data_IF_976071112808
#
_entry.id   IF_976071112808
#
_cell.length_a   1.000
_cell.length_b   1.000
_cell.length_c   1.000
_cell.angle_alpha   90.00
_cell.angle_beta   90.00
_cell.angle_gamma   90.00
#
_symmetry.space_group_name_H-M   'P 1'
#
loop_
_entity.id
_entity.type
_entity.pdbx_description
1 polymer ?
#
# COMPACT_ATOMS: atom_id res chain seq x y z
N UNK A 1 -2.22 14.20 -5.65
CA UNK A 1 -0.98 13.44 -4.28
C UNK A 1 0.06 13.50 -5.48
N UNK A 2 0.55 13.57 -6.50
CA UNK A 2 1.73 14.05 -7.53
C UNK A 2 1.94 15.86 -7.68
N UNK A 3 3.06 15.40 -7.52
CA UNK A 3 3.94 16.92 -8.04
C UNK A 3 4.86 16.57 -9.00
N UNK A 4 5.26 17.63 -9.79
CA UNK A 4 6.42 17.57 -11.01
C UNK A 4 7.81 17.54 -10.30
N UNK A 5 7.65 18.33 -8.64
CA UNK A 5 9.11 17.78 -7.86
C UNK A 5 9.43 16.37 -7.61
N UNK A 6 8.29 15.34 -7.84
CA UNK A 6 8.21 13.89 -6.89
C UNK A 6 8.14 13.09 -8.06
N UNK A 7 9.43 13.22 -8.79
CA UNK A 7 10.29 12.01 -9.92
C UNK A 7 9.89 10.26 -9.62
N UNK A 8 9.20 9.86 -9.91
CA UNK A 8 9.16 8.36 -9.88
C UNK A 8 10.59 7.57 -9.54
N UNK A 9 11.05 7.19 -8.66
CA UNK A 9 11.98 5.87 -9.35
C UNK A 9 11.67 4.87 -9.79
N UNK A 10 12.58 3.83 -10.40
CA UNK A 10 12.33 3.26 -11.75
C UNK A 10 12.97 1.80 -10.89
N UNK A 11 11.57 0.97 -10.25
CA UNK A 11 11.86 -0.19 -9.93
C UNK A 11 12.57 -1.50 -10.40
N UNK A 12 11.90 -1.39 -11.89
CA UNK A 12 12.59 -2.29 -12.85
C UNK A 12 14.13 -2.49 -13.16
N UNK A 13 14.94 -1.00 -12.69
CA UNK A 13 16.31 -1.42 -12.44
C UNK A 13 16.22 -1.70 -11.47
N UNK A 14 17.39 -3.46 -11.21
CA UNK A 14 17.85 -3.66 -9.56
C UNK A 14 18.82 -3.12 -9.08
N UNK A 15 19.13 -2.01 -9.36
CA UNK A 15 20.25 -1.29 -8.96
C UNK A 15 19.01 -0.13 -7.53
N UNK A 16 18.03 0.18 -8.62
CA UNK A 16 17.11 1.34 -7.79
C UNK A 16 16.81 0.39 -6.52
N UNK A 17 16.09 -1.33 -6.41
CA UNK A 17 15.78 -1.86 -5.28
C UNK A 17 17.09 -1.93 -4.44
N UNK A 18 18.13 -2.32 -4.92
CA UNK A 18 19.32 -2.51 -4.12
C UNK A 18 19.63 -1.16 -2.82
N UNK A 19 19.60 -0.31 -3.44
CA UNK A 19 20.06 1.03 -2.85
C UNK A 19 18.74 1.47 -2.02
N UNK A 20 17.71 1.04 -2.26
CA UNK A 20 16.43 1.27 -1.47
C UNK A 20 16.63 0.01 -0.14
N UNK A 21 16.87 -1.31 -0.50
CA UNK A 21 17.32 -1.59 0.49
C UNK A 21 18.04 -1.36 1.68
N UNK A 22 19.40 -0.99 1.24
CA UNK A 22 20.62 -0.18 1.64
C UNK A 22 19.79 0.80 2.15
N UNK A 23 18.85 2.04 1.99
CA UNK A 23 18.53 2.84 2.47
C UNK A 23 17.97 2.36 3.94
N UNK A 24 17.42 1.75 3.72
CA UNK A 24 16.48 0.75 4.81
C UNK A 24 17.44 -0.09 6.03
N UNK A 25 18.40 -0.67 5.50
CA UNK A 25 19.29 -1.52 6.58
C UNK A 25 20.48 -0.15 7.40
N UNK A 26 20.26 0.78 6.25
CA UNK A 26 21.26 2.14 7.27
C UNK A 26 20.45 2.63 8.38
N UNK A 27 18.88 2.73 8.18
CA UNK A 27 18.38 2.93 9.34
C UNK A 27 17.90 2.61 10.26
N UNK A 28 17.86 0.84 9.97
CA UNK A 28 17.60 -0.21 11.01
C UNK A 28 18.98 -0.42 11.97
N UNK A 29 20.41 -0.10 11.34
CA UNK A 29 21.77 0.05 12.22
C UNK A 29 21.46 1.55 13.16
N UNK A 30 20.89 2.25 12.77
CA UNK A 30 20.62 3.11 14.11
C UNK A 30 19.52 3.37 15.41
N UNK A 31 19.22 1.69 14.93
CA UNK A 31 18.05 1.86 15.89
C UNK A 31 16.35 1.67 15.71
N UNK A 32 15.99 1.84 14.44
CA UNK A 32 14.07 2.26 14.35
C UNK A 32 13.83 0.94 14.34
N UNK A 33 12.61 0.73 14.89
CA UNK A 33 12.01 -0.49 14.69
C UNK A 33 10.78 -0.69 14.00
N UNK A 34 10.84 0.26 13.29
CA UNK A 34 9.91 -0.12 12.40
C UNK A 34 9.77 0.78 10.69
N UNK A 35 9.04 0.76 9.88
CA UNK A 35 8.52 2.00 8.69
C UNK A 35 7.76 1.53 8.28
N UNK A 36 6.72 2.87 7.71
CA UNK A 36 5.67 3.01 7.13
C UNK A 36 5.90 3.51 5.71
N UNK A 37 5.66 2.33 4.65
CA UNK A 37 5.80 2.61 3.30
C UNK A 37 4.86 3.60 2.97
N UNK A 38 5.29 4.73 2.35
CA UNK A 38 3.89 5.88 1.67
C UNK A 38 3.83 5.42 0.31
N UNK A 39 2.50 5.05 -0.03
CA UNK A 39 1.92 5.01 -1.68
C UNK A 39 2.88 3.72 -1.89
N UNK A 40 3.22 2.51 -1.73
CA UNK A 40 3.94 1.60 -1.79
C UNK A 40 3.11 0.68 -2.77
N UNK A 41 2.14 0.71 -3.09
CA UNK A 41 1.23 -0.25 -4.12
C UNK A 41 1.43 0.39 -5.28
N UNK A 42 2.01 1.93 -5.84
CA UNK A 42 2.49 1.99 -6.80
C UNK A 42 4.07 2.01 -7.67
N UNK A 43 5.01 1.29 -6.83
CA UNK A 43 6.69 0.94 -7.29
C UNK A 43 6.18 0.01 -8.62
N UNK A 44 5.86 -0.82 -9.26
CA UNK A 44 5.67 -1.27 -9.87
C UNK A 44 4.13 -1.00 -11.23
N UNK A 45 4.99 -0.45 -12.73
CA UNK A 45 4.32 0.00 -13.54
C UNK A 45 4.01 -0.92 -14.46
N UNK A 46 2.96 -1.25 -14.84
CA UNK A 46 2.41 -2.05 -16.11
C UNK A 46 2.44 -1.96 -17.20
N UNK A 47 1.84 -0.56 -17.61
CA UNK A 47 1.93 0.31 -18.91
C UNK A 47 1.95 1.61 -19.01
N UNK A 48 2.57 2.06 -20.05
CA UNK A 48 2.58 3.30 -20.17
C UNK A 48 1.90 4.06 -21.47
N UNK A 49 0.33 3.40 -21.98
CA UNK A 49 -0.34 3.61 -23.07
C UNK A 49 -1.51 4.42 -22.29
N UNK A 50 -2.10 5.23 -23.30
CA UNK A 50 -3.13 6.42 -22.67
C UNK A 50 -4.33 5.58 -21.95
N UNK A 51 -5.02 6.06 -20.71
CA UNK A 51 -5.96 5.40 -20.44
C UNK A 51 -7.30 6.19 -20.69
N UNK A 52 -8.22 5.37 -21.77
CA UNK A 52 -9.17 6.53 -21.98
C UNK A 52 -10.69 6.16 -20.77
N UNK A 53 -10.28 5.24 -19.86
CA UNK A 53 -11.56 4.85 -19.17
C UNK A 53 -11.63 5.78 -17.85
N UNK A 54 -9.90 5.75 -17.57
CA UNK A 54 -9.66 5.98 -16.19
C UNK A 54 -8.78 7.66 -16.28
N UNK A 55 -8.28 7.70 -15.32
CA UNK A 55 -6.80 8.75 -14.51
C UNK A 55 -5.46 7.61 -14.71
N UNK A 56 -5.23 6.68 -15.30
CA UNK A 56 -4.40 5.99 -15.43
C UNK A 56 -3.72 5.63 -14.22
N UNK A 57 -4.32 5.14 -12.98
CA UNK A 57 -4.52 4.11 -11.69
C UNK A 57 -4.03 2.79 -11.92
N UNK A 58 -4.92 2.38 -12.81
CA UNK A 58 -5.23 0.32 -13.42
C UNK A 58 -3.60 0.44 -13.28
N UNK A 59 -3.12 1.17 -14.52
CA UNK A 59 -1.75 0.61 -14.82
C UNK A 59 -0.21 1.30 -14.12
N UNK A 60 -0.85 1.52 -12.68
CA UNK A 60 0.26 1.26 -11.77
C UNK A 60 0.12 0.81 -10.03
N UNK A 61 -1.02 0.93 -10.19
CA UNK A 61 -1.89 0.58 -8.83
C UNK A 61 -1.72 -0.97 -8.67
N UNK A 62 -1.40 -1.74 -7.59
CA UNK A 62 -0.93 -3.10 -7.27
C UNK A 62 -0.35 -3.56 -8.35
N UNK A 63 0.84 -2.89 -9.34
CA UNK A 63 1.53 -3.58 -10.92
C UNK A 63 2.01 -4.65 -10.88
N UNK A 64 2.19 -5.17 -11.76
CA UNK A 64 2.43 -6.55 -12.29
C UNK A 64 3.68 -7.25 -11.05
N UNK A 65 4.83 -6.45 -10.96
CA UNK A 65 5.78 -7.04 -10.23
C UNK A 65 5.43 -6.67 -8.81
N UNK A 66 4.59 -5.75 -8.19
CA UNK A 66 4.77 -5.04 -6.85
C UNK A 66 5.11 -6.19 -5.83
N UNK A 67 4.19 -7.43 -5.44
CA UNK A 67 4.51 -8.72 -4.81
C UNK A 67 5.72 -9.10 -4.91
N UNK A 68 6.46 -9.13 -6.08
CA UNK A 68 7.85 -9.45 -6.24
C UNK A 68 9.01 -8.49 -5.57
N UNK A 69 8.88 -7.44 -5.74
CA UNK A 69 9.36 -6.51 -5.44
C UNK A 69 9.94 -6.07 -4.23
N UNK A 70 8.26 -6.10 -3.46
CA UNK A 70 8.16 -6.30 -1.88
C UNK A 70 8.67 -7.56 -1.00
N UNK A 71 8.68 -8.47 -1.59
CA UNK A 71 9.42 -9.57 -1.47
C UNK A 71 10.73 -9.61 -1.42
N UNK A 72 11.00 -9.30 -2.52
CA UNK A 72 12.31 -8.75 -2.83
C UNK A 72 13.24 -8.38 -1.44
N UNK A 73 12.40 -6.81 -1.52
CA UNK A 73 12.93 -5.73 0.06
C UNK A 73 13.00 -6.20 1.27
N UNK A 74 12.10 -7.28 1.55
CA UNK A 74 11.84 -7.95 2.93
C UNK A 74 12.97 -8.45 2.85
N UNK A 75 13.41 -9.79 2.33
CA UNK A 75 14.39 -10.78 2.46
C UNK A 75 15.76 -9.69 2.33
N UNK A 76 15.62 -8.48 1.70
CA UNK A 76 17.50 -8.02 1.23
C UNK A 76 17.26 -6.88 2.72
N UNK A 77 15.95 -6.70 3.37
CA UNK A 77 15.87 -5.84 4.30
C UNK A 77 15.44 -6.20 5.38
N UNK A 78 14.34 -5.19 5.79
CA UNK A 78 13.37 -5.24 7.54
C UNK A 78 13.51 -6.48 7.66
N UNK A 79 12.87 -7.89 6.51
CA UNK A 79 13.01 -9.32 6.87
C UNK A 79 14.02 -9.81 7.80
N UNK A 80 14.88 -9.53 7.79
CA UNK A 80 16.20 -9.68 8.62
C UNK A 80 16.40 -9.97 9.91
N UNK A 81 15.17 -9.03 10.32
CA UNK A 81 14.83 -8.44 12.20
C UNK A 81 13.74 -8.62 12.13
N UNK A 82 12.63 -9.71 12.77
CA UNK A 82 11.66 -10.11 12.98
C UNK A 82 11.22 -8.98 13.81
N UNK A 83 11.92 -8.27 14.79
CA UNK A 83 11.47 -7.27 15.66
C UNK A 83 11.13 -5.71 14.88
N UNK A 84 11.24 -5.85 14.15
CA UNK A 84 10.86 -4.75 12.91
C UNK A 84 9.61 -4.93 12.15
N UNK A 85 8.91 -4.00 12.21
CA UNK A 85 7.13 -3.59 12.09
C UNK A 85 7.16 -2.87 11.19
N UNK A 86 6.30 -3.57 9.96
CA UNK A 86 6.09 -2.90 8.78
C UNK A 86 4.84 -2.13 8.13
N UNK A 87 4.11 -1.46 7.52
CA UNK A 87 2.66 -0.60 7.39
C UNK A 87 3.07 -0.69 6.59
N UNK A 88 2.24 -0.76 4.61
CA UNK A 88 2.24 -0.21 3.55
C UNK A 88 0.96 1.04 3.77
N UNK A 89 0.67 1.85 2.98
CA UNK A 89 -0.30 2.92 3.17
C UNK A 89 -0.41 2.63 1.55
N UNK A 90 -2.05 2.32 1.03
CA UNK A 90 -2.62 1.95 -0.39
C UNK A 90 -3.17 2.61 -0.59
N UNK A 91 -2.99 3.78 -2.09
CA UNK A 91 -3.58 4.86 -2.47
C UNK A 91 -4.70 3.98 -2.96
N UNK A 92 -5.08 3.31 -3.51
CA UNK A 92 -6.20 2.34 -4.38
C UNK A 92 -5.97 1.28 -4.38
N UNK A 93 -6.35 0.24 -3.98
CA UNK A 93 -6.25 -1.18 -4.01
C UNK A 93 -7.50 -2.14 -3.87
N UNK A 94 -7.34 -3.29 -3.43
CA UNK A 94 -8.60 -4.25 -3.50
C UNK A 94 -7.88 -5.20 -2.50
N UNK A 95 -9.61 -5.52 -1.73
CA UNK A 95 -9.25 -6.65 -0.58
C UNK A 95 -7.98 -7.86 -0.57
N UNK A 96 -8.28 -8.20 -1.89
CA UNK A 96 -7.43 -9.20 -2.53
C UNK A 96 -5.86 -9.10 -2.22
N UNK A 97 -5.52 -7.64 -3.00
CA UNK A 97 -4.37 -7.62 -2.89
C UNK A 97 -3.55 -7.17 -1.54
N UNK A 98 -4.41 -6.60 -0.45
CA UNK A 98 -4.41 -6.68 1.12
C UNK A 98 -3.70 -7.50 1.68
N UNK A 99 -5.21 -8.83 1.20
CA UNK A 99 -4.34 -10.20 1.68
C UNK A 99 -3.41 -10.42 1.32
N UNK A 100 -3.06 -10.56 0.47
CA UNK A 100 -0.97 -10.89 0.04
C UNK A 100 -0.03 -9.96 0.58
N UNK A 101 -0.15 -8.47 0.33
CA UNK A 101 0.51 -7.80 1.08
C UNK A 101 1.08 -8.13 2.60
N UNK A 102 -0.08 -8.65 3.39
CA UNK A 102 -0.22 -7.97 4.80
C UNK A 102 -0.59 -10.08 5.07
N UNK A 103 -0.11 -11.12 4.31
CA UNK A 103 -0.33 -12.10 4.78
C UNK A 103 1.05 -13.09 5.32
N UNK A 104 0.79 -13.40 6.86
CA UNK A 104 1.58 -14.04 7.02
C UNK A 104 3.05 -15.13 6.78
N UNK A 105 2.29 -15.42 5.82
CA UNK A 105 3.40 -16.29 4.85
C UNK A 105 4.06 -15.71 3.74
N UNK A 106 3.71 -14.12 3.01
CA UNK A 106 3.61 -13.84 1.97
C UNK A 106 5.57 -13.26 2.49
N UNK A 107 5.72 -12.99 3.42
CA UNK A 107 7.08 -12.26 3.87
C UNK A 107 7.02 -10.84 2.89
N UNK A 108 6.28 -10.39 3.13
CA UNK A 108 5.92 -8.42 2.19
C UNK A 108 6.05 -7.71 3.52
N UNK A 109 4.83 -7.45 3.84
CA UNK A 109 4.69 -6.40 4.86
C UNK A 109 4.28 -7.31 6.23
N UNK A 110 3.70 -6.50 7.36
CA UNK A 110 2.87 -7.16 8.92
C UNK A 110 1.81 -6.61 8.43
N UNK A 111 1.50 -5.40 8.10
CA UNK A 111 -0.22 -4.97 8.09
C UNK A 111 -0.34 -3.78 7.37
N UNK A 112 -1.59 -3.22 6.91
CA UNK A 112 -1.54 -2.47 5.61
C UNK A 112 -3.09 -1.46 6.12
N UNK A 113 -2.34 -0.35 5.50
CA UNK A 113 -3.59 0.95 5.84
C UNK A 113 -4.57 0.72 4.43
N UNK A 114 -6.07 0.86 4.29
CA UNK A 114 -6.76 1.10 3.34
C UNK A 114 -7.31 1.99 3.50
N UNK A 115 -8.02 2.68 2.53
CA UNK A 115 -8.79 4.21 2.45
C UNK A 115 -10.48 3.98 2.14
N UNK A 116 -11.20 2.73 2.06
CA UNK A 116 -11.92 3.01 1.50
C UNK A 116 -13.28 2.95 2.72
N UNK A 117 -12.88 3.05 4.06
CA UNK A 117 -14.17 3.58 5.16
C UNK A 117 -13.90 5.38 4.93
N UNK A 118 -13.18 5.67 4.39
CA UNK A 118 -12.43 7.38 4.42
C UNK A 118 -13.67 7.87 3.41
N UNK A 119 -14.00 6.98 2.49
CA UNK A 119 -14.01 7.31 1.13
C UNK A 119 -16.00 7.49 1.21
N UNK A 120 -16.73 7.02 2.03
CA UNK A 120 -18.26 6.72 2.57
C UNK A 120 -19.21 7.83 1.66
N UNK A 121 -18.07 9.54 2.11
CA UNK A 121 -18.81 10.72 1.64
C UNK A 121 -18.38 11.01 0.38
N UNK A 122 -17.80 10.26 -0.28
CA UNK A 122 -17.48 10.50 -1.65
C UNK A 122 -18.62 10.40 -2.72
N UNK A 123 -19.64 11.65 -3.49
CA UNK A 123 -20.06 11.98 -4.37
C UNK A 123 -19.47 11.16 -5.88
N UNK A 124 -19.79 9.80 -6.42
CA UNK A 124 -19.05 10.00 -7.63
C UNK A 124 -17.23 9.60 -7.47
N UNK A 125 -16.94 9.49 -6.71
CA UNK A 125 -15.38 9.31 -6.13
C UNK A 125 -14.95 11.02 -6.17
N UNK A 126 -15.51 11.59 -6.11
CA UNK A 126 -15.56 13.06 -6.17
C UNK A 126 -15.05 13.60 -4.90
N UNK A 127 -13.79 13.80 -4.07
CA UNK A 127 -13.76 14.05 -2.67
C UNK A 127 -13.88 15.72 -2.26
N UNK A 128 -13.83 16.40 -3.16
CA UNK A 128 -14.62 18.19 -2.89
C UNK A 128 -16.14 17.67 -2.88
N UNK A 129 -16.66 17.21 -3.07
CA UNK A 129 -18.33 17.02 -3.05
C UNK A 129 -18.49 17.39 -1.59
N UNK A 130 -19.52 17.85 -1.15
CA UNK A 130 -20.27 17.65 0.50
C UNK A 130 -21.20 16.90 0.19
N UNK A 131 -21.15 15.74 0.60
CA UNK A 131 -22.32 14.69 0.58
C UNK A 131 -22.12 14.35 2.71
N UNK A 132 -23.30 13.62 3.22
CA UNK A 132 -23.19 13.50 4.49
C UNK A 132 -23.04 11.98 4.14
N UNK A 133 -21.86 11.55 5.15
CA UNK A 133 -21.22 10.04 5.15
C UNK A 133 -22.46 8.79 4.88
N UNK A 134 -21.83 7.54 4.13
CA UNK A 134 -23.32 6.76 4.51
C UNK A 134 -22.69 5.70 5.09
N UNK A 135 -23.67 5.49 6.54
CA UNK A 135 -23.56 4.39 7.35
C UNK A 135 -23.64 3.47 7.12
N UNK A 136 -24.29 2.89 6.28
CA UNK A 136 -24.83 1.23 6.08
C UNK A 136 -23.73 1.22 5.12
N UNK A 137 -22.41 1.44 4.31
CA UNK A 137 -21.44 1.75 3.53
C UNK A 137 -20.94 1.47 4.10
N UNK A 138 -20.42 2.39 5.34
CA UNK A 138 -19.24 2.33 6.40
C UNK A 138 -19.66 0.86 7.35
N UNK A 139 -20.62 0.76 7.51
CA UNK A 139 -20.46 -0.72 8.25
C UNK A 139 -20.18 -2.16 7.41
N UNK A 140 -20.73 -1.82 6.37
CA UNK A 140 -20.46 -3.17 5.40
C UNK A 140 -18.85 -3.01 5.15
N UNK A 141 -18.67 -1.97 4.72
CA UNK A 141 -16.66 -2.05 4.42
C UNK A 141 -15.59 -2.38 5.90
N UNK A 142 -16.25 -2.34 6.81
CA UNK A 142 -15.47 -2.48 8.52
C UNK A 142 -16.08 -4.20 8.41
N UNK A 143 -17.34 -5.03 7.79
CA UNK A 143 -17.12 -6.20 8.20
C UNK A 143 -16.18 -6.60 7.42
N UNK A 144 -17.01 -6.62 5.90
CA UNK A 144 -16.14 -6.85 4.63
C UNK A 144 -14.58 -7.23 4.46
N UNK A 145 -13.78 -6.16 5.19
CA UNK A 145 -12.49 -6.29 5.20
C UNK A 145 -12.13 -6.83 6.63
N UNK A 146 -12.87 -6.74 7.45
CA UNK A 146 -12.05 -7.55 8.80
C UNK A 146 -12.39 -8.40 8.85
N UNK A 147 -13.33 -9.52 8.10
CA UNK A 147 -13.73 -10.96 7.36
C UNK A 147 -12.72 -11.63 6.66
N UNK A 148 -12.83 -10.36 5.52
CA UNK A 148 -11.41 -10.97 4.80
C UNK A 148 -9.93 -10.82 4.95
N UNK A 149 -9.88 -9.89 5.39
CA UNK A 149 -8.26 -9.94 6.25
C UNK A 149 -7.92 -11.56 7.86
N UNK A 150 -9.64 -11.39 8.16
CA UNK A 150 -8.85 -12.23 8.59
C UNK A 150 -8.89 -13.88 8.23
N UNK A 151 -10.05 -14.16 6.91
CA UNK A 151 -9.85 -15.74 6.56
C UNK A 151 -8.39 -15.88 6.05
N UNK A 152 -7.81 -14.48 5.33
CA UNK A 152 -6.23 -14.85 4.93
C UNK A 152 -5.20 -15.06 5.79
N UNK A 153 -5.72 -14.87 7.10
CA UNK A 153 -4.29 -14.02 8.03
C UNK A 153 -3.51 -13.47 8.03
N UNK A 154 -4.26 -12.17 7.71
CA UNK A 154 -3.62 -10.81 7.18
C UNK A 154 -4.22 -9.94 8.48
N UNK A 155 -3.53 -8.72 8.19
CA UNK A 155 -3.29 -8.01 9.46
C UNK A 155 -4.04 -6.72 8.51
N UNK A 156 -4.65 -5.90 9.32
CA UNK A 156 -5.33 -4.61 8.63
C UNK A 156 -4.83 -3.22 9.86
N UNK A 157 -4.45 -2.11 9.42
CA UNK A 157 -3.95 -1.09 10.38
C UNK A 157 -5.67 -0.45 10.96
N UNK A 158 -6.33 -0.09 12.14
CA UNK A 158 -7.22 0.73 12.14
C UNK A 158 -6.68 2.01 12.45
N UNK A 159 -7.54 2.71 12.09
CA UNK A 159 -7.43 4.56 12.06
C UNK A 159 -8.70 4.87 11.30
N UNK A 160 -8.82 6.32 12.23
CA UNK A 160 -9.98 7.03 11.13
C UNK A 160 -9.26 8.75 10.81
N UNK A 161 -8.16 9.20 11.20
CA UNK A 161 -7.58 10.26 11.09
C UNK A 161 -6.16 9.92 10.49
N UNK A 162 -5.90 10.55 9.51
CA UNK A 162 -4.21 11.06 9.09
C UNK A 162 -3.58 12.52 8.76
N UNK A 163 -3.00 12.98 8.13
CA UNK A 163 -2.29 14.13 8.16
C UNK A 163 -3.01 14.46 6.30
N UNK A 164 -3.32 13.71 5.89
CA UNK A 164 -4.06 14.08 4.52
C UNK A 164 -5.44 14.55 4.43
#
# INVERSE_FOLDING_TARGET
MYDVSQADLNWDNPKVREECANIIKFWMQKGIQGFRFDVVNNMSKGSFENDDIGDGRRFYSDGPHIHEYLHELNRNSFGQDPTIMTVGEMSSTSLENCKKYANKEAEELDMVFNFHHLKVDYENKEKWTLKPFDFEELKHLFHTWQEGMQEADSTMALFWNCHD
#
